data_IF_858693693442
#
_entry.id   IF_858693693442
#
_cell.length_a   1.000
_cell.length_b   1.000
_cell.length_c   1.000
_cell.angle_alpha   90.00
_cell.angle_beta   90.00
_cell.angle_gamma   90.00
#
_symmetry.space_group_name_H-M   'P 1'
#
loop_
_entity.id
_entity.type
_entity.pdbx_description
1 polymer ?
#
# COMPACT_ATOMS: atom_id res chain seq x y z
N UNK A 1 -33.80 17.64 -33.38
CA UNK A 1 -34.15 17.88 -31.98
C UNK A 1 -33.62 18.10 -30.84
N UNK A 2 -33.16 18.94 -30.65
CA UNK A 2 -32.35 19.74 -29.50
C UNK A 2 -33.18 19.56 -27.93
N UNK A 3 -32.15 18.75 -27.18
CA UNK A 3 -32.78 18.50 -25.41
C UNK A 3 -31.72 19.44 -24.91
N UNK A 4 -32.07 20.60 -24.25
CA UNK A 4 -30.91 21.01 -23.66
C UNK A 4 -31.29 20.24 -21.88
N UNK A 5 -30.07 20.10 -21.65
CA UNK A 5 -29.71 19.91 -20.30
C UNK A 5 -28.98 21.11 -19.30
N UNK A 6 -30.28 21.33 -18.27
CA UNK A 6 -29.97 22.41 -17.59
C UNK A 6 -28.71 22.20 -16.20
N UNK A 7 -28.19 22.60 -16.16
CA UNK A 7 -26.82 23.02 -14.73
C UNK A 7 -27.42 23.20 -13.53
N UNK A 8 -27.37 22.68 -12.70
CA UNK A 8 -28.47 22.57 -11.39
C UNK A 8 -26.91 23.01 -10.47
N UNK A 9 -26.60 24.18 -10.29
CA UNK A 9 -25.84 24.79 -8.84
C UNK A 9 -26.46 24.11 -7.44
N UNK A 10 -25.82 23.52 -7.21
CA UNK A 10 -26.08 23.33 -5.45
C UNK A 10 -25.22 24.74 -4.65
N UNK A 11 -25.81 25.72 -4.53
CA UNK A 11 -25.51 26.55 -3.52
C UNK A 11 -26.19 25.89 -1.85
N UNK A 12 -25.07 25.69 -1.25
CA UNK A 12 -25.03 25.17 -0.08
C UNK A 12 -25.44 26.60 0.65
N UNK A 13 -26.59 26.72 1.54
CA UNK A 13 -26.72 28.28 2.29
C UNK A 13 -26.04 27.53 3.82
N UNK A 14 -25.46 28.79 4.24
CA UNK A 14 -25.13 28.87 5.48
C UNK A 14 -26.19 29.44 6.22
N UNK A 15 -27.06 28.85 7.28
CA UNK A 15 -27.64 29.56 8.15
C UNK A 15 -27.15 29.96 9.19
N UNK A 16 -26.96 31.50 8.87
CA UNK A 16 -26.42 31.97 10.14
C UNK A 16 -27.64 32.08 11.24
N UNK A 17 -27.04 31.48 12.50
CA UNK A 17 -28.29 31.33 13.75
C UNK A 17 -28.59 32.90 14.24
N UNK A 18 -29.14 33.39 14.55
CA UNK A 18 -29.40 34.37 15.43
C UNK A 18 -29.05 33.97 16.55
N UNK A 19 -28.46 35.35 17.27
CA UNK A 19 -28.07 35.00 18.67
C UNK A 19 -29.60 35.58 19.27
N UNK A 20 -30.71 35.15 19.95
CA UNK A 20 -31.67 36.03 20.45
C UNK A 20 -30.93 36.52 22.21
N UNK A 21 -31.17 37.44 22.26
CA UNK A 21 -30.22 38.54 22.91
C UNK A 21 -31.08 38.48 24.71
N UNK A 22 -31.74 37.65 24.91
CA UNK A 22 -32.88 37.72 26.12
C UNK A 22 -32.62 35.98 27.07
N UNK A 23 -31.75 36.23 27.26
CA UNK A 23 -31.23 35.39 29.11
C UNK A 23 -30.09 35.82 29.37
N UNK A 24 -30.41 37.06 30.42
CA UNK A 24 -29.59 37.08 31.23
C UNK A 24 -30.06 36.10 32.61
N UNK A 25 -29.29 35.11 31.83
CA UNK A 25 -28.62 34.04 33.24
C UNK A 25 -26.88 34.16 34.13
N UNK A 26 -26.75 34.84 34.97
CA UNK A 26 -26.12 34.88 35.43
C UNK A 26 -25.43 33.43 35.89
N UNK A 27 -24.65 32.65 34.91
CA UNK A 27 -23.97 31.60 35.89
C UNK A 27 -23.11 31.80 36.56
N UNK A 28 -23.41 31.08 37.51
CA UNK A 28 -22.81 31.22 38.99
C UNK A 28 -21.12 30.49 38.51
N UNK A 29 -20.02 31.12 38.93
CA UNK A 29 -18.89 30.47 38.76
C UNK A 29 -18.66 29.24 39.31
N UNK A 30 -19.39 28.72 40.36
CA UNK A 30 -19.14 27.30 40.70
C UNK A 30 -19.82 26.63 39.25
N UNK A 31 -20.84 26.78 38.51
CA UNK A 31 -20.91 25.62 37.33
C UNK A 31 -20.06 25.88 35.84
N UNK A 32 -19.51 26.95 35.91
CA UNK A 32 -18.62 27.38 35.17
C UNK A 32 -17.53 26.80 35.20
N UNK A 33 -17.12 26.17 36.32
CA UNK A 33 -15.93 25.12 37.11
C UNK A 33 -16.21 23.60 36.54
N UNK A 34 -17.46 23.37 36.59
CA UNK A 34 -18.34 22.01 36.95
C UNK A 34 -17.83 21.98 35.28
N UNK A 35 -18.58 22.89 34.26
CA UNK A 35 -18.43 22.64 32.84
C UNK A 35 -16.87 22.47 32.69
N UNK A 36 -16.19 23.75 32.87
CA UNK A 36 -14.82 23.47 32.50
C UNK A 36 -13.98 22.23 32.71
N UNK A 37 -14.48 21.29 34.55
CA UNK A 37 -13.86 19.92 34.63
C UNK A 37 -14.73 19.67 34.08
N UNK A 38 -15.52 18.90 33.35
CA UNK A 38 -16.45 18.22 32.72
C UNK A 38 -15.89 18.01 31.27
N UNK A 39 -15.27 19.25 30.74
CA UNK A 39 -14.26 19.36 29.52
C UNK A 39 -13.24 18.65 29.60
N UNK A 40 -12.39 18.57 30.54
CA UNK A 40 -10.88 18.16 31.03
C UNK A 40 -11.35 16.30 31.37
N UNK A 41 -12.63 15.75 31.64
CA UNK A 41 -12.91 14.69 31.52
C UNK A 41 -13.12 13.96 30.15
N UNK A 42 -12.75 14.62 29.18
CA UNK A 42 -13.07 13.47 28.16
C UNK A 42 -11.73 12.82 28.25
N UNK A 43 -11.53 11.91 27.72
CA UNK A 43 -10.45 11.12 27.46
C UNK A 43 -9.39 11.37 26.67
N UNK A 44 -8.53 12.05 26.38
CA UNK A 44 -7.34 11.84 25.24
C UNK A 44 -7.54 10.81 25.16
N UNK A 45 -8.27 10.70 24.05
CA UNK A 45 -8.13 9.34 23.08
C UNK A 45 -7.08 9.11 22.74
N UNK A 46 -5.96 8.22 23.78
CA UNK A 46 -4.30 8.29 22.98
C UNK A 46 -4.61 7.64 22.02
N UNK A 47 -3.72 8.46 21.24
CA UNK A 47 -3.21 7.81 20.02
C UNK A 47 -2.73 6.71 19.79
N UNK A 48 -3.68 5.52 19.00
CA UNK A 48 -3.08 3.95 19.12
C UNK A 48 -1.89 4.23 18.61
N UNK A 49 -1.02 3.74 18.95
CA UNK A 49 0.35 3.71 18.25
C UNK A 49 -0.01 2.56 16.92
N UNK A 50 -0.62 2.55 15.93
CA UNK A 50 -1.15 1.94 14.98
C UNK A 50 -0.41 2.21 13.87
N UNK A 51 0.25 1.55 12.90
CA UNK A 51 0.60 1.33 11.54
C UNK A 51 0.16 2.37 11.22
N UNK A 52 1.12 3.44 10.76
CA UNK A 52 1.03 4.54 9.89
C UNK A 52 1.42 4.29 8.29
N UNK A 53 0.60 4.17 7.33
CA UNK A 53 0.78 4.55 5.85
C UNK A 53 0.64 5.48 5.16
N UNK A 54 2.08 6.29 4.54
CA UNK A 54 1.54 7.28 3.84
C UNK A 54 2.04 7.20 2.06
N UNK A 55 1.22 7.98 1.81
CA UNK A 55 1.52 8.16 0.18
C UNK A 55 3.28 9.06 0.14
N UNK A 56 3.57 8.32 -0.06
CA UNK A 56 5.42 8.87 -0.78
C UNK A 56 5.50 9.41 -2.23
N UNK A 57 4.63 9.08 -2.85
CA UNK A 57 4.61 9.46 -4.07
C UNK A 57 4.99 10.94 -4.95
N UNK A 58 4.68 11.96 -3.76
CA UNK A 58 4.60 13.53 -4.60
C UNK A 58 6.34 13.88 -4.22
N UNK A 59 6.61 14.83 -4.69
CA UNK A 59 7.58 15.66 -4.60
C UNK A 59 8.95 14.96 -4.98
N UNK A 60 9.37 14.07 -5.45
CA UNK A 60 10.39 13.37 -6.53
C UNK A 60 11.22 14.19 -7.40
N UNK A 61 12.49 14.49 -7.84
CA UNK A 61 12.95 14.97 -8.18
C UNK A 61 13.75 13.46 -9.61
N UNK A 62 13.76 14.33 -10.71
CA UNK A 62 14.20 13.21 -11.88
C UNK A 62 14.97 13.86 -12.83
N UNK A 63 16.42 12.92 -12.84
CA UNK A 63 17.49 13.30 -13.95
C UNK A 63 17.34 12.05 -14.79
N UNK A 64 17.63 12.31 -16.48
CA UNK A 64 17.37 11.65 -17.28
C UNK A 64 18.84 11.19 -17.60
N UNK A 65 20.06 10.37 -17.51
CA UNK A 65 21.30 10.08 -17.55
C UNK A 65 21.75 9.48 -16.55
N UNK A 66 23.07 8.85 -16.94
CA UNK A 66 23.95 8.93 -15.78
C UNK A 66 24.87 10.17 -14.76
N UNK A 67 24.41 10.01 -13.50
CA UNK A 67 25.34 10.95 -13.24
C UNK A 67 26.38 10.49 -11.75
N UNK A 68 27.44 10.41 -11.54
CA UNK A 68 27.98 9.89 -10.45
C UNK A 68 27.45 10.88 -9.42
N UNK A 69 27.95 10.52 -8.15
CA UNK A 69 27.68 10.93 -6.91
C UNK A 69 26.11 11.26 -6.50
N UNK A 70 25.27 11.16 -7.75
CA UNK A 70 24.05 11.40 -7.01
C UNK A 70 23.09 10.56 -6.09
N UNK A 71 24.21 9.54 -5.31
CA UNK A 71 23.61 9.00 -4.73
C UNK A 71 24.10 9.55 -3.04
N UNK A 72 24.64 11.02 -3.31
CA UNK A 72 25.18 11.40 -1.99
C UNK A 72 24.25 12.54 -1.38
N UNK A 73 24.66 12.91 0.00
CA UNK A 73 23.24 13.72 0.23
C UNK A 73 23.58 15.57 0.12
N UNK A 74 25.01 15.71 -0.43
CA UNK A 74 25.52 16.80 -0.45
C UNK A 74 25.36 17.09 -1.84
N UNK A 75 24.84 16.19 -2.80
CA UNK A 75 24.74 16.50 -4.43
C UNK A 75 23.69 17.28 -4.79
N UNK A 76 24.20 18.55 -5.84
CA UNK A 76 23.33 19.32 -5.94
C UNK A 76 22.04 18.59 -7.14
N UNK A 77 20.74 18.50 -6.63
CA UNK A 77 19.83 18.59 -7.77
C UNK A 77 18.51 19.53 -7.96
N UNK A 78 19.68 20.88 -7.98
CA UNK A 78 18.37 22.27 -7.86
C UNK A 78 18.06 22.09 -9.37
N UNK A 79 18.62 21.67 -10.30
CA UNK A 79 18.33 21.63 -11.50
C UNK A 79 17.83 20.40 -12.31
N UNK A 80 17.02 19.41 -11.11
CA UNK A 80 16.37 18.42 -11.95
C UNK A 80 14.78 18.33 -12.10
N UNK A 81 14.29 17.71 -12.85
CA UNK A 81 12.58 17.98 -13.09
C UNK A 81 12.32 17.05 -11.71
N UNK A 82 11.03 18.20 -11.51
CA UNK A 82 9.92 17.71 -10.21
C UNK A 82 9.27 16.97 -10.41
N UNK A 83 8.91 15.77 -9.68
CA UNK A 83 7.67 14.99 -10.34
C UNK A 83 6.87 14.70 -9.38
N UNK A 84 5.73 14.15 -9.55
CA UNK A 84 5.24 13.41 -8.60
C UNK A 84 4.97 11.82 -9.32
N UNK A 85 5.00 10.43 -8.70
CA UNK A 85 5.19 9.02 -8.69
C UNK A 85 3.37 8.90 -8.88
N UNK A 86 2.84 7.91 -9.53
CA UNK A 86 3.67 6.97 -10.30
C UNK A 86 4.52 8.08 -11.89
N UNK A 87 5.90 7.92 -11.98
CA UNK A 87 6.23 8.58 -13.15
C UNK A 87 7.69 7.49 -14.19
N UNK A 88 6.95 7.09 -15.31
CA UNK A 88 8.10 6.45 -15.73
C UNK A 88 9.24 7.32 -16.50
N UNK A 89 10.54 7.40 -16.80
CA UNK A 89 10.79 8.14 -17.40
C UNK A 89 11.08 8.94 -18.76
N UNK A 90 10.63 8.02 -19.49
CA UNK A 90 10.41 8.10 -20.56
C UNK A 90 9.20 8.07 -21.17
N UNK A 91 8.05 8.68 -20.25
CA UNK A 91 6.35 8.38 -20.30
C UNK A 91 6.25 9.70 -20.93
N UNK A 92 6.56 11.00 -21.25
CA UNK A 92 6.48 12.00 -21.99
C UNK A 92 6.69 11.42 -23.40
N UNK A 93 7.65 10.66 -23.82
CA UNK A 93 8.07 9.96 -25.19
C UNK A 93 7.32 9.12 -25.57
N UNK A 94 6.14 8.02 -24.37
CA UNK A 94 5.25 7.09 -24.62
C UNK A 94 4.46 6.93 -26.06
N UNK A 95 4.32 8.59 -26.18
CA UNK A 95 3.25 9.03 -27.43
C UNK A 95 3.75 9.29 -28.94
N UNK A 96 5.58 9.42 -28.82
CA UNK A 96 6.24 9.43 -30.15
C UNK A 96 6.40 8.46 -30.74
N UNK A 97 6.81 8.48 -31.91
CA UNK A 97 7.08 7.71 -33.08
C UNK A 97 8.37 6.64 -33.03
N UNK A 98 9.06 7.30 -32.06
CA UNK A 98 10.82 6.36 -31.77
C UNK A 98 10.95 5.86 -30.49
N UNK A 99 9.87 5.41 -29.76
CA UNK A 99 10.11 5.06 -28.17
C UNK A 99 11.51 4.77 -27.84
N UNK A 100 12.02 3.26 -28.80
CA UNK A 100 13.16 2.69 -29.16
C UNK A 100 14.20 3.34 -28.69
N UNK A 101 14.38 4.42 -28.85
CA UNK A 101 15.97 5.03 -28.73
C UNK A 101 16.02 5.65 -26.78
N UNK A 102 14.85 5.32 -26.20
CA UNK A 102 14.31 5.96 -25.30
C UNK A 102 14.32 4.86 -24.04
N UNK A 103 14.12 3.49 -24.44
CA UNK A 103 13.95 2.81 -23.70
C UNK A 103 15.26 2.34 -22.78
N UNK A 104 16.52 2.52 -23.67
CA UNK A 104 17.99 2.04 -22.52
C UNK A 104 18.77 2.70 -22.30
N UNK A 105 18.16 3.67 -21.40
CA UNK A 105 18.96 4.69 -20.21
C UNK A 105 18.86 4.50 -18.96
N UNK A 106 19.82 5.41 -18.34
CA UNK A 106 19.88 5.30 -16.75
C UNK A 106 19.11 6.58 -16.09
N UNK A 107 18.40 6.87 -15.23
CA UNK A 107 17.52 7.62 -14.62
C UNK A 107 17.99 7.51 -13.20
N UNK A 108 17.75 8.82 -12.43
CA UNK A 108 18.13 8.78 -11.24
C UNK A 108 16.88 9.67 -10.94
N UNK A 109 15.71 9.04 -9.37
CA UNK A 109 14.70 9.11 -8.69
C UNK A 109 15.90 9.81 -7.52
N UNK A 110 15.64 10.83 -6.91
CA UNK A 110 15.84 11.69 -5.53
C UNK A 110 14.81 12.02 -4.84
N UNK A 111 14.77 12.29 -3.73
CA UNK A 111 13.63 12.68 -2.38
C UNK A 111 14.12 12.83 -1.72
N UNK A 112 13.99 14.51 -0.88
CA UNK A 112 14.11 15.46 0.16
C UNK A 112 13.06 15.15 0.82
N UNK A 113 13.29 14.25 2.41
CA UNK A 113 11.97 14.11 3.30
C UNK A 113 12.56 14.17 4.76
N UNK A 114 11.58 14.88 5.66
CA UNK A 114 11.65 14.17 6.62
C UNK A 114 10.95 13.71 7.78
N UNK A 115 10.74 12.33 8.77
CA UNK A 115 9.98 11.71 9.24
C UNK A 115 9.12 12.47 10.09
N UNK A 116 8.05 12.07 10.54
CA UNK A 116 7.34 12.87 11.88
C UNK A 116 7.99 12.41 12.72
N UNK A 117 7.91 13.54 14.64
CA UNK A 117 8.30 12.98 15.22
C UNK A 117 7.66 11.80 15.86
N UNK A 118 6.76 11.27 15.64
CA UNK A 118 5.78 10.16 16.41
C UNK A 118 7.04 9.11 15.30
N UNK A 119 7.84 8.98 14.37
CA UNK A 119 8.59 7.61 13.77
C UNK A 119 9.83 7.70 14.66
N UNK A 120 10.35 8.17 15.49
CA UNK A 120 11.13 8.42 16.28
C UNK A 120 11.25 6.87 17.48
N UNK A 121 11.72 5.65 17.61
CA UNK A 121 11.75 4.32 18.63
C UNK A 121 10.81 3.21 17.78
N UNK A 122 10.57 3.82 16.01
CA UNK A 122 9.67 2.97 15.75
C UNK A 122 10.97 2.35 14.64
N UNK A 123 9.88 1.08 13.59
CA UNK A 123 10.35 0.64 12.64
C UNK A 123 9.97 1.77 11.21
N UNK A 124 10.77 1.48 10.62
CA UNK A 124 9.95 2.58 9.14
C UNK A 124 10.92 1.66 7.65
N UNK A 125 9.61 1.08 6.94
CA UNK A 125 9.72 0.57 5.83
C UNK A 125 9.18 1.25 4.93
N UNK A 126 10.06 1.49 3.47
CA UNK A 126 9.16 2.07 2.39
C UNK A 126 9.34 0.88 1.27
N UNK A 127 7.89 1.15 0.61
CA UNK A 127 7.94 -0.35 -0.21
C UNK A 127 7.18 0.81 -1.88
N UNK A 128 8.29 0.16 -2.97
CA UNK A 128 7.92 0.24 -3.93
C UNK A 128 7.15 -0.61 -4.98
N UNK A 129 5.61 -0.04 -5.18
CA UNK A 129 4.86 -1.01 -5.72
C UNK A 129 5.69 -1.88 -7.28
N UNK A 130 6.38 -1.13 -7.60
CA UNK A 130 7.16 -1.94 -9.28
C UNK A 130 7.90 -0.72 -9.30
N UNK A 131 9.54 -1.49 -9.42
CA UNK A 131 10.90 -0.51 -10.25
C UNK A 131 10.79 -0.97 -11.73
N UNK A 132 11.31 -0.57 -12.42
CA UNK A 132 11.83 -1.10 -13.82
C UNK A 132 12.91 -0.26 -14.30
N UNK A 133 13.90 -1.21 -14.65
CA UNK A 133 13.96 -2.38 -14.42
C UNK A 133 14.91 -3.06 -13.83
N UNK A 134 15.91 -2.32 -13.31
CA UNK A 134 17.05 -3.03 -12.02
C UNK A 134 17.25 -1.48 -11.45
N UNK A 135 17.59 -1.50 -10.34
CA UNK A 135 17.79 -0.54 -9.25
C UNK A 135 18.71 -0.54 -8.11
N UNK A 136 19.74 0.36 -8.12
CA UNK A 136 19.92 0.53 -7.13
C UNK A 136 19.44 1.98 -5.79
N UNK A 137 19.68 1.34 -5.11
CA UNK A 137 18.75 2.40 -3.90
C UNK A 137 19.37 2.87 -3.08
N UNK A 138 19.66 4.44 -2.28
CA UNK A 138 20.20 4.46 -1.89
C UNK A 138 19.76 5.63 -0.46
N UNK A 139 20.09 5.18 0.80
CA UNK A 139 19.43 6.16 1.73
C UNK A 139 20.53 6.97 2.70
N UNK A 140 20.46 8.07 2.13
CA UNK A 140 21.57 9.29 2.90
C UNK A 140 23.27 8.80 2.19
N UNK A 141 23.37 8.57 1.72
CA UNK A 141 24.50 8.38 0.37
C UNK A 141 24.80 6.81 0.97
N UNK A 142 23.88 5.93 1.69
CA UNK A 142 24.20 4.36 2.12
C UNK A 142 23.55 3.90 1.33
N UNK A 143 24.16 2.41 0.74
CA UNK A 143 23.68 2.21 -0.43
C UNK A 143 22.69 0.37 0.47
N UNK A 144 21.59 1.06 0.11
CA UNK A 144 20.53 0.10 1.06
C UNK A 144 20.28 -1.47 0.12
N UNK A 145 20.07 -1.47 -1.31
CA UNK A 145 20.03 -2.43 -1.75
C UNK A 145 19.70 -2.64 -3.39
N UNK A 146 19.58 -3.77 -4.06
CA UNK A 146 19.75 -4.16 -5.26
C UNK A 146 18.49 -4.44 -5.90
N UNK A 147 17.70 -4.18 -6.98
CA UNK A 147 16.14 -4.98 -7.26
C UNK A 147 16.38 -4.90 -8.91
N UNK A 148 16.69 -6.52 -9.06
CA UNK A 148 16.55 -6.52 -10.42
C UNK A 148 15.24 -7.45 -11.02
N UNK A 149 14.23 -7.44 -11.02
CA UNK A 149 13.49 -7.93 -11.13
C UNK A 149 12.31 -7.00 -11.46
N UNK A 150 12.39 -6.52 -12.86
CA UNK A 150 11.50 -6.44 -13.70
C UNK A 150 10.39 -5.06 -13.31
N UNK A 151 9.22 -6.04 -12.54
CA UNK A 151 8.14 -5.01 -11.98
C UNK A 151 7.29 -5.79 -10.83
N UNK A 152 8.11 -6.18 -10.05
CA UNK A 152 7.43 -6.55 -8.94
C UNK A 152 8.25 -5.57 -8.02
N UNK A 153 7.02 -5.61 -6.81
CA UNK A 153 7.18 -4.82 -5.57
C UNK A 153 8.50 -5.12 -4.74
N UNK A 154 9.03 -3.93 -4.39
CA UNK A 154 10.46 -4.09 -3.54
C UNK A 154 10.03 -3.31 -2.60
N UNK A 155 10.67 -3.60 -1.08
CA UNK A 155 11.00 -2.51 -0.21
C UNK A 155 12.08 -2.91 0.53
N UNK A 156 12.54 -1.98 1.58
CA UNK A 156 13.62 -1.84 2.41
C UNK A 156 13.51 -1.19 4.02
N UNK A 157 13.60 -2.16 4.75
CA UNK A 157 13.96 -1.43 6.18
C UNK A 157 14.71 -0.31 6.30
N UNK A 158 14.12 1.22 6.51
CA UNK A 158 15.04 1.71 6.59
C UNK A 158 15.68 2.76 7.57
N UNK A 159 14.95 2.32 8.86
CA UNK A 159 15.33 2.41 10.23
C UNK A 159 16.62 2.58 10.43
N UNK A 160 17.59 1.70 10.02
CA UNK A 160 19.02 1.36 9.95
C UNK A 160 19.90 2.91 9.60
N UNK A 161 19.33 3.31 8.57
CA UNK A 161 19.67 4.20 7.70
C UNK A 161 19.19 5.73 8.20
N UNK A 162 17.85 6.00 8.55
CA UNK A 162 17.35 7.10 8.94
C UNK A 162 17.87 7.83 10.01
N UNK A 163 18.12 9.39 9.64
CA UNK A 163 18.14 10.51 10.56
C UNK A 163 17.04 11.19 10.97
N UNK A 164 16.80 10.48 12.65
CA UNK A 164 15.71 10.64 12.83
C UNK A 164 15.72 12.01 13.71
N UNK A 165 14.86 13.14 13.13
CA UNK A 165 14.82 14.59 13.22
C UNK A 165 15.06 15.59 12.53
N UNK A 166 16.08 14.73 11.75
CA UNK A 166 17.00 15.73 10.76
C UNK A 166 16.13 15.53 9.26
N UNK A 167 17.03 15.81 8.24
CA UNK A 167 16.76 15.90 6.69
C UNK A 167 16.84 14.33 6.41
N UNK A 168 16.38 13.39 5.47
CA UNK A 168 16.63 12.53 5.04
C UNK A 168 16.51 12.44 3.08
N UNK A 169 17.68 11.84 2.49
CA UNK A 169 17.57 11.40 0.92
C UNK A 169 17.37 10.39 0.62
N UNK A 170 16.60 10.15 0.05
CA UNK A 170 16.67 8.29 -0.80
C UNK A 170 16.94 9.08 -2.24
N UNK A 171 17.48 8.13 -2.96
CA UNK A 171 18.16 8.36 -4.22
C UNK A 171 17.81 6.64 -4.98
N UNK A 172 17.23 6.46 -6.11
CA UNK A 172 17.38 5.39 -6.97
C UNK A 172 18.27 5.90 -7.92
N UNK A 173 18.77 4.72 -8.51
CA UNK A 173 19.99 4.76 -9.95
C UNK A 173 18.72 3.35 -11.14
N UNK A 174 18.05 3.77 -11.23
CA UNK A 174 17.33 3.02 -12.34
C UNK A 174 18.27 2.50 -13.64
N UNK A 175 18.34 1.30 -13.97
CA UNK A 175 18.72 0.79 -15.69
C UNK A 175 18.08 0.50 -16.15
N UNK A 176 17.42 0.66 -17.37
CA UNK A 176 16.40 0.42 -18.62
C UNK A 176 17.05 0.13 -19.41
N UNK A 177 18.83 -0.51 -19.50
CA UNK A 177 18.92 -1.15 -20.80
C UNK A 177 18.62 -2.38 -20.76
N UNK A 178 18.75 -2.16 -22.03
CA UNK A 178 17.67 -3.95 -22.82
C UNK A 178 19.12 -4.91 -22.94
N UNK A 179 20.18 -4.63 -22.87
CA UNK A 179 21.71 -5.54 -22.83
C UNK A 179 21.62 -5.90 -21.23
N UNK A 180 20.88 -4.84 -19.98
CA UNK A 180 21.02 -5.16 -18.77
C UNK A 180 21.56 -6.49 -18.67
N UNK A 181 22.71 -7.17 -17.80
CA UNK A 181 22.61 -8.46 -17.31
C UNK A 181 22.48 -8.15 -15.67
N UNK A 182 21.54 -9.66 -15.12
CA UNK A 182 21.41 -10.01 -13.97
C UNK A 182 23.11 -9.90 -13.46
N UNK A 183 23.10 -8.77 -11.96
CA UNK A 183 24.31 -9.31 -11.54
C UNK A 183 25.24 -10.52 -11.19
N UNK A 184 24.06 -11.19 -10.68
CA UNK A 184 24.39 -12.35 -9.56
C UNK A 184 24.44 -13.58 -10.93
N UNK A 185 23.83 -13.62 -12.12
CA UNK A 185 24.23 -14.66 -13.16
C UNK A 185 24.70 -14.27 -14.37
N UNK A 186 24.30 -13.12 -14.89
CA UNK A 186 24.90 -12.61 -15.89
C UNK A 186 24.03 -12.21 -16.88
N UNK A 187 22.75 -13.00 -16.54
CA UNK A 187 22.35 -13.73 -17.15
C UNK A 187 21.23 -12.03 -17.90
N UNK A 188 20.90 -12.20 -19.35
CA UNK A 188 19.77 -10.86 -19.67
C UNK A 188 18.92 -11.07 -19.25
N UNK A 189 18.00 -9.79 -18.87
CA UNK A 189 16.39 -10.20 -18.86
C UNK A 189 15.57 -10.65 -19.77
N UNK A 190 14.36 -11.47 -19.59
CA UNK A 190 14.19 -11.88 -20.80
C UNK A 190 13.02 -11.11 -21.51
N UNK A 191 12.39 -10.30 -20.62
CA UNK A 191 11.44 -8.92 -21.35
C UNK A 191 12.04 -7.79 -21.40
N UNK A 192 13.50 -7.55 -21.91
CA UNK A 192 13.94 -6.62 -22.10
C UNK A 192 14.15 -6.78 -23.69
N UNK A 193 13.18 -6.78 -24.10
CA UNK A 193 13.64 -7.21 -26.05
C UNK A 193 12.91 -5.77 -26.71
N UNK A 194 13.97 -5.27 -27.09
CA UNK A 194 14.11 -4.00 -28.13
C UNK A 194 13.05 -4.17 -29.08
N UNK A 195 12.51 -5.04 -29.32
CA UNK A 195 11.57 -5.36 -30.83
C UNK A 195 9.95 -5.36 -30.44
N UNK A 196 9.84 -5.75 -29.27
CA UNK A 196 8.60 -6.50 -28.80
C UNK A 196 7.93 -5.07 -28.02
N UNK A 197 8.35 -4.31 -27.17
CA UNK A 197 7.54 -3.42 -26.59
C UNK A 197 8.40 -2.16 -25.84
N UNK A 198 7.62 -0.91 -25.82
CA UNK A 198 8.06 0.18 -25.34
C UNK A 198 8.34 -0.13 -23.83
N UNK A 199 9.41 -0.44 -23.21
CA UNK A 199 10.11 -0.49 -22.08
C UNK A 199 10.27 1.05 -21.36
N UNK A 200 8.78 0.92 -20.38
CA UNK A 200 8.80 1.45 -19.43
C UNK A 200 9.50 1.77 -18.13
N UNK A 201 10.59 2.69 -17.79
CA UNK A 201 11.62 1.88 -17.07
C UNK A 201 11.28 3.32 -16.42
N UNK A 202 11.94 3.08 -14.92
CA UNK A 202 12.09 4.20 -13.62
C UNK A 202 10.94 3.28 -12.40
N UNK A 203 10.43 4.29 -11.64
CA UNK A 203 9.06 4.57 -11.00
C UNK A 203 7.54 3.71 -11.71
N UNK A 204 7.43 3.40 -12.33
CA UNK A 204 5.96 3.24 -12.82
C UNK A 204 4.29 3.19 -11.96
N UNK A 205 4.37 2.87 -10.47
CA UNK A 205 4.15 2.01 -9.52
C UNK A 205 3.58 3.21 -8.40
N UNK A 206 3.20 3.12 -7.39
CA UNK A 206 3.12 3.97 -6.23
C UNK A 206 4.48 3.27 -4.93
N UNK A 207 4.55 4.62 -4.63
CA UNK A 207 5.43 4.25 -3.60
C UNK A 207 4.61 4.76 -2.18
N UNK A 208 4.77 3.65 -1.06
CA UNK A 208 4.45 3.82 0.14
C UNK A 208 5.86 4.00 1.47
N UNK A 209 5.69 4.91 2.71
CA UNK A 209 6.46 4.88 4.24
C UNK A 209 5.44 3.95 4.65
N UNK A 210 5.84 3.20 5.48
CA UNK A 210 5.34 2.25 6.35
C UNK A 210 6.12 2.80 7.99
N UNK A 211 5.31 3.46 8.73
CA UNK A 211 5.50 3.61 9.77
C UNK A 211 4.75 2.41 10.88
N UNK A 212 5.83 1.69 11.61
CA UNK A 212 5.25 0.15 12.59
C UNK A 212 5.49 0.25 13.93
N UNK A 213 5.35 -0.16 15.17
CA UNK A 213 5.71 -0.90 16.17
C UNK A 213 6.65 -1.65 15.83
N UNK A 214 7.28 -1.69 16.95
CA UNK A 214 8.66 -3.41 16.79
C UNK A 214 8.07 -4.34 16.93
N UNK A 215 6.95 -4.59 17.27
CA UNK A 215 5.98 -5.70 17.25
C UNK A 215 4.75 -5.15 16.02
N UNK A 216 5.31 -6.20 15.10
CA UNK A 216 4.52 -5.63 13.49
C UNK A 216 4.29 -6.97 12.61
N UNK A 217 3.44 -7.05 11.96
CA UNK A 217 2.45 -7.73 10.78
C UNK A 217 3.68 -7.38 9.53
N UNK A 218 4.63 -8.12 8.87
CA UNK A 218 5.34 -8.25 7.82
C UNK A 218 4.80 -7.64 6.87
N UNK A 219 5.84 -6.89 5.81
CA UNK A 219 5.00 -6.01 4.66
C UNK A 219 5.62 -7.70 3.77
N UNK A 220 4.39 -7.74 2.11
CA UNK A 220 4.22 -8.99 1.86
C UNK A 220 5.22 -8.91 0.63
N UNK A 221 6.69 -8.99 1.01
CA UNK A 221 7.79 -8.46 0.49
C UNK A 221 8.98 -9.90 0.24
N UNK A 222 7.90 -10.52 -0.51
CA UNK A 222 8.91 -11.89 -1.02
C UNK A 222 10.02 -12.08 -1.75
N UNK A 223 10.63 -10.84 -2.45
CA UNK A 223 11.66 -10.96 -3.14
C UNK A 223 12.61 -10.25 -2.30
N UNK A 224 12.98 -9.39 -1.66
CA UNK A 224 14.14 -9.05 -0.97
C UNK A 224 13.69 -9.21 0.60
N UNK A 225 12.58 -8.97 1.24
CA UNK A 225 12.86 -8.74 2.85
C UNK A 225 12.29 -10.55 2.99
N UNK A 226 11.91 -11.49 2.12
CA UNK A 226 11.74 -12.72 2.65
C UNK A 226 10.32 -12.95 3.32
N UNK A 227 9.61 -11.62 3.27
CA UNK A 227 8.75 -11.28 4.13
C UNK A 227 7.21 -12.04 3.59
N UNK A 228 6.16 -12.43 3.98
CA UNK A 228 4.92 -13.06 3.57
C UNK A 228 3.60 -12.14 3.89
N UNK A 229 4.10 -11.29 4.85
CA UNK A 229 2.68 -10.71 5.15
C UNK A 229 1.46 -10.77 5.93
N UNK A 230 0.27 -10.68 5.74
CA UNK A 230 -1.00 -10.79 6.04
C UNK A 230 -1.28 -11.73 4.77
N UNK A 231 -1.97 -13.30 4.84
CA UNK A 231 -3.20 -13.90 3.77
C UNK A 231 -4.24 -14.36 4.08
N UNK A 232 -5.29 -13.50 3.76
CA UNK A 232 -6.88 -13.77 4.07
C UNK A 232 -7.31 -14.75 2.65
N UNK A 233 -8.19 -15.77 3.35
CA UNK A 233 -8.60 -16.93 2.19
C UNK A 233 -10.15 -17.52 2.95
N UNK A 234 -10.53 -17.91 2.14
CA UNK A 234 -11.76 -19.43 2.61
C UNK A 234 -11.82 -20.26 1.87
N UNK A 235 -12.08 -21.30 2.76
CA UNK A 235 -12.22 -22.88 2.79
C UNK A 235 -13.67 -23.29 3.30
N UNK A 236 -13.82 -24.28 2.53
CA UNK A 236 -15.36 -24.94 2.83
C UNK A 236 -16.76 -24.13 1.93
N UNK A 237 -16.01 -23.51 1.01
CA UNK A 237 -16.82 -22.52 0.48
C UNK A 237 -18.49 -23.37 0.07
N UNK A 238 -19.85 -23.26 0.62
CA UNK A 238 -20.99 -23.39 -0.25
C UNK A 238 -22.07 -22.23 -0.07
N UNK A 239 -21.42 -22.54 -1.48
CA UNK A 239 -22.14 -21.19 -2.38
C UNK A 239 -23.72 -21.12 -2.35
N UNK A 240 -24.17 -21.81 -2.32
CA UNK A 240 -25.84 -22.35 -1.97
C UNK A 240 -26.19 -21.83 -0.70
N UNK A 241 -25.88 -21.80 0.15
CA UNK A 241 -26.16 -21.62 1.47
C UNK A 241 -25.06 -19.98 1.99
N UNK A 242 -24.50 -19.51 1.39
CA UNK A 242 -23.52 -18.52 1.39
C UNK A 242 -22.75 -18.50 2.93
N UNK A 243 -22.03 -20.17 3.11
CA UNK A 243 -21.08 -20.04 4.28
C UNK A 243 -19.98 -20.59 3.90
N UNK A 244 -19.13 -20.06 4.49
CA UNK A 244 -17.53 -20.45 4.34
C UNK A 244 -16.54 -20.61 5.60
N UNK A 245 -15.36 -21.14 6.07
CA UNK A 245 -14.59 -20.79 7.07
C UNK A 245 -13.88 -19.86 6.39
N UNK A 246 -13.64 -18.50 6.78
CA UNK A 246 -12.73 -17.38 6.70
C UNK A 246 -11.64 -17.74 7.77
N UNK A 247 -10.02 -17.72 6.98
CA UNK A 247 -8.99 -17.90 7.21
C UNK A 247 -8.12 -16.28 7.28
N UNK A 248 -7.29 -16.23 8.16
CA UNK A 248 -6.73 -15.09 8.50
C UNK A 248 -5.06 -15.62 8.67
N UNK A 249 -4.07 -15.53 8.31
CA UNK A 249 -2.76 -15.81 8.79
C UNK A 249 -1.57 -14.66 8.98
N UNK A 250 -1.41 -14.10 9.51
CA UNK A 250 -0.12 -12.75 9.63
C UNK A 250 1.39 -13.34 9.82
N UNK A 251 2.03 -13.32 9.60
CA UNK A 251 3.61 -13.77 9.49
C UNK A 251 3.50 -11.88 10.27
N UNK A 252 4.36 -12.38 11.95
CA UNK A 252 4.94 -11.08 13.12
C UNK A 252 5.91 -11.25 13.49
N UNK A 253 6.70 -10.36 13.12
CA UNK A 253 8.39 -10.19 13.81
C UNK A 253 8.28 -9.51 15.37
N UNK A 254 8.89 -9.83 16.39
CA UNK A 254 9.01 -8.96 17.22
C UNK A 254 10.83 -8.84 17.23
N UNK A 255 10.52 -7.10 16.94
CA UNK A 255 12.49 -6.66 17.37
C UNK A 255 12.25 -5.78 18.87
N UNK A 256 11.29 -5.90 19.81
CA UNK A 256 11.77 -5.82 20.90
C UNK A 256 12.70 -6.49 21.79
N UNK A 257 13.83 -6.01 22.56
CA UNK A 257 14.95 -6.94 23.30
C UNK A 257 14.20 -7.53 24.27
N UNK A 258 12.88 -8.06 24.02
CA UNK A 258 12.04 -9.18 25.15
C UNK A 258 10.95 -9.75 24.77
N UNK A 259 10.45 -10.80 25.00
CA UNK A 259 9.77 -11.77 24.67
C UNK A 259 7.90 -10.33 24.83
N UNK A 260 7.24 -10.75 23.74
CA UNK A 260 5.81 -10.05 23.57
C UNK A 260 4.97 -10.95 23.79
N UNK A 261 3.39 -10.90 24.90
CA UNK A 261 2.57 -11.85 24.51
C UNK A 261 1.43 -11.06 23.82
N UNK A 262 0.60 -11.53 22.49
CA UNK A 262 -0.06 -11.34 21.75
C UNK A 262 -1.00 -11.83 21.53
N UNK A 263 -2.27 -11.00 21.85
CA UNK A 263 -3.53 -11.28 21.16
C UNK A 263 -3.56 -10.94 19.58
N UNK A 264 -4.37 -12.26 18.50
CA UNK A 264 -4.68 -11.63 17.20
C UNK A 264 -5.94 -11.78 17.29
N UNK A 265 -6.48 -10.39 16.43
CA UNK A 265 -7.39 -10.53 16.73
C UNK A 265 -7.84 -10.24 14.77
N UNK A 266 -9.14 -10.41 13.93
CA UNK A 266 -9.56 -10.02 12.81
C UNK A 266 -10.87 -9.64 13.03
N UNK A 267 -11.01 -8.76 12.18
CA UNK A 267 -12.39 -7.74 12.01
C UNK A 267 -12.78 -8.17 10.80
N UNK A 268 -13.56 -8.55 10.13
CA UNK A 268 -14.31 -8.31 8.94
C UNK A 268 -15.48 -7.22 8.56
N UNK A 269 -15.23 -6.10 7.75
CA UNK A 269 -16.16 -5.43 7.85
C UNK A 269 -16.88 -5.62 5.57
N UNK A 270 -17.68 -5.78 5.76
CA UNK A 270 -18.84 -5.06 4.24
C UNK A 270 -18.25 -4.01 3.15
N UNK A 271 -18.62 -4.53 2.40
CA UNK A 271 -18.71 -2.73 1.37
C UNK A 271 -19.41 -1.84 1.72
N UNK A 272 -20.11 -1.52 2.75
CA UNK A 272 -20.83 -0.25 3.51
C UNK A 272 -20.15 -0.05 4.58
N UNK A 273 -18.80 -0.78 5.19
CA UNK A 273 -17.86 -0.66 6.16
C UNK A 273 -18.97 -0.81 7.82
N UNK A 274 -19.90 -1.99 7.24
CA UNK A 274 -20.44 -2.24 8.43
C UNK A 274 -19.84 -4.26 9.07
N UNK A 275 -19.30 -3.88 10.23
CA UNK A 275 -19.00 -5.21 10.76
C UNK A 275 -19.80 -6.75 10.61
N UNK A 276 -19.02 -7.29 9.92
CA UNK A 276 -20.08 -8.78 9.91
C UNK A 276 -19.60 -9.96 10.75
N UNK A 277 -18.35 -10.04 11.43
CA UNK A 277 -17.88 -10.57 12.14
C UNK A 277 -16.15 -10.23 12.97
N UNK A 278 -16.03 -10.35 14.23
CA UNK A 278 -14.63 -10.41 14.92
C UNK A 278 -14.33 -11.86 15.34
N UNK A 279 -13.51 -12.50 15.08
CA UNK A 279 -12.80 -13.53 15.63
C UNK A 279 -11.21 -13.36 16.03
N UNK A 280 -10.71 -14.37 17.05
CA UNK A 280 -9.62 -14.51 17.23
C UNK A 280 -8.87 -15.74 17.14
N UNK A 281 -7.45 -15.54 16.90
CA UNK A 281 -6.22 -16.39 17.21
C UNK A 281 -5.80 -16.78 18.77
N UNK A 282 -4.89 -18.31 18.78
CA UNK A 282 -4.52 -18.23 20.06
C UNK A 282 -4.01 -17.54 20.57
N UNK A 283 -3.79 -16.92 21.42
CA UNK A 283 -3.05 -15.92 22.21
C UNK A 283 -1.60 -16.95 22.06
N UNK A 284 -0.37 -16.00 21.95
CA UNK A 284 1.17 -16.11 21.38
C UNK A 284 2.44 -15.70 21.84
N UNK A 285 3.07 -16.05 22.74
CA UNK A 285 4.20 -15.17 23.20
C UNK A 285 5.24 -15.41 22.22
N UNK A 286 5.60 -14.15 21.32
CA UNK A 286 6.88 -13.79 20.33
C UNK A 286 8.13 -13.25 21.36
N UNK A 287 8.94 -14.36 20.85
CA UNK A 287 10.14 -14.48 21.40
C UNK A 287 11.18 -12.95 20.65
N UNK A 288 11.76 -12.86 21.49
CA UNK A 288 12.76 -11.56 21.06
C UNK A 288 14.09 -11.72 19.53
N UNK A 289 13.11 -10.64 18.78
CA UNK A 289 14.27 -11.26 17.25
C UNK A 289 13.03 -12.70 16.51
N UNK A 290 12.28 -12.77 16.69
CA UNK A 290 11.24 -14.02 16.34
C UNK A 290 10.49 -14.04 15.28
N UNK A 291 9.98 -14.10 14.50
CA UNK A 291 9.09 -14.08 13.65
C UNK A 291 8.32 -15.20 13.30
N UNK A 292 7.11 -15.23 13.70
CA UNK A 292 5.87 -15.96 13.76
C UNK A 292 4.80 -15.97 12.75
N UNK A 293 4.05 -16.65 12.64
CA UNK A 293 2.74 -16.61 12.00
C UNK A 293 1.38 -16.90 12.69
N UNK A 294 1.02 -15.88 12.99
CA UNK A 294 -0.43 -16.05 13.88
C UNK A 294 -1.40 -16.38 12.74
N UNK A 295 -2.38 -17.69 13.69
CA UNK A 295 -3.32 -17.56 13.05
C UNK A 295 -4.89 -17.41 13.35
N UNK A 296 -5.77 -16.95 12.72
CA UNK A 296 -7.12 -17.45 13.38
C UNK A 296 -7.99 -17.69 12.04
N UNK A 297 -8.77 -18.50 12.51
CA UNK A 297 -10.53 -18.86 11.30
C UNK A 297 -11.51 -18.92 12.09
N UNK A 298 -12.66 -18.45 11.25
CA UNK A 298 -13.95 -18.82 11.75
C UNK A 298 -14.94 -19.20 10.48
N UNK A 299 -15.93 -19.96 11.11
CA UNK A 299 -17.32 -20.46 10.01
C UNK A 299 -18.09 -18.83 10.04
N UNK A 300 -17.96 -18.58 9.11
CA UNK A 300 -19.66 -17.42 8.49
C UNK A 300 -20.51 -17.68 7.27
N UNK A 301 -21.71 -17.25 8.20
CA UNK A 301 -22.85 -17.29 7.19
C UNK A 301 -23.25 -16.40 6.63
N UNK A 302 -23.74 -16.17 5.16
CA UNK A 302 -24.67 -14.77 4.65
C UNK A 302 -23.36 -14.16 4.38
N UNK A 303 -22.65 -14.53 3.60
CA UNK A 303 -21.21 -14.30 2.67
C UNK A 303 -21.84 -13.76 1.40
N UNK A 304 -21.01 -12.67 0.62
CA UNK A 304 -21.29 -12.52 -0.55
C UNK A 304 -20.34 -13.17 -1.43
N UNK A 305 -20.45 -13.60 -2.08
CA UNK A 305 -19.06 -14.19 -2.95
C UNK A 305 -18.88 -13.47 -4.35
N UNK A 306 -17.57 -13.23 -4.47
CA UNK A 306 -17.07 -12.30 -5.39
C UNK A 306 -17.09 -12.98 -6.79
N UNK A 307 -17.47 -12.35 -7.33
CA UNK A 307 -18.10 -13.32 -9.23
C UNK A 307 -17.92 -12.25 -10.34
N UNK A 308 -17.48 -12.86 -11.87
CA UNK A 308 -17.87 -12.01 -12.59
C UNK A 308 -19.12 -11.35 -12.94
N UNK A 309 -19.34 -9.63 -12.74
CA UNK A 309 -20.26 -9.05 -12.80
C UNK A 309 -20.71 -8.32 -11.45
N UNK A 310 -20.12 -9.13 -10.30
CA UNK A 310 -20.46 -8.95 -8.75
C UNK A 310 -19.10 -9.05 -8.26
N UNK A 311 -18.67 -7.89 -8.33
CA UNK A 311 -16.86 -7.74 -7.54
C UNK A 311 -17.09 -7.32 -5.97
N UNK A 312 -18.24 -7.92 -5.13
CA UNK A 312 -18.34 -8.05 -4.06
C UNK A 312 -17.09 -7.99 -3.16
N UNK A 313 -16.38 -7.36 -2.28
CA UNK A 313 -15.23 -7.41 -1.72
C UNK A 313 -15.44 -6.65 -0.30
N UNK A 314 -14.35 -7.16 0.84
CA UNK A 314 -14.34 -7.13 1.88
C UNK A 314 -13.48 -6.53 2.75
N UNK A 315 -13.16 -5.50 3.73
CA UNK A 315 -12.55 -4.82 3.98
C UNK A 315 -12.20 -6.62 5.33
N UNK A 316 -10.88 -6.34 5.65
CA UNK A 316 -10.22 -7.78 6.42
C UNK A 316 -9.45 -6.77 7.43
N UNK A 317 -9.72 -6.95 8.58
CA UNK A 317 -8.56 -6.00 9.63
C UNK A 317 -8.48 -7.10 10.40
N UNK A 318 -6.71 -6.99 10.40
CA UNK A 318 -6.34 -7.83 11.28
C UNK A 318 -5.55 -6.88 12.42
N UNK A 319 -5.51 -7.47 13.69
CA UNK A 319 -5.26 -6.56 15.11
C UNK A 319 -3.68 -7.40 15.75
N UNK A 320 -2.75 -6.42 16.13
CA UNK A 320 -2.10 -6.76 16.70
C UNK A 320 -2.47 -6.71 18.36
N UNK A 321 -2.62 -7.34 19.31
CA UNK A 321 -3.09 -6.50 20.23
C UNK A 321 -1.81 -7.32 21.75
N UNK A 322 -2.09 -6.20 22.79
CA UNK A 322 -1.04 -6.15 23.48
C UNK A 322 -1.06 -5.66 24.58
N UNK A 323 -1.75 -6.35 26.01
CA UNK A 323 -2.80 -5.85 27.07
C UNK A 323 -3.72 -5.77 27.01
N UNK A 324 -4.33 -6.31 25.87
CA UNK A 324 -5.68 -5.77 25.02
C UNK A 324 -5.84 -4.21 24.63
N UNK A 325 -4.39 -3.36 24.06
CA UNK A 325 -4.13 -2.67 22.91
C UNK A 325 -3.86 -2.93 21.84
N UNK A 326 -4.47 -2.05 20.82
CA UNK A 326 -4.20 -2.65 19.83
C UNK A 326 -2.59 -1.90 19.38
N UNK A 327 -1.67 -2.86 19.05
CA UNK A 327 0.11 -2.20 18.49
C UNK A 327 0.17 -2.14 17.03
N UNK A 328 -0.95 -2.98 16.45
CA UNK A 328 -0.37 -2.92 14.81
C UNK A 328 -1.51 -3.49 14.01
N UNK A 329 -2.00 -3.04 13.15
CA UNK A 329 -3.44 -3.27 12.13
C UNK A 329 -3.01 -3.06 10.80
N UNK A 330 -3.27 -4.06 10.24
CA UNK A 330 -3.10 -4.21 8.96
C UNK A 330 -4.93 -4.44 8.63
N UNK A 331 -5.08 -3.70 7.23
CA UNK A 331 -6.32 -4.03 6.38
C UNK A 331 -6.33 -4.61 5.31
N UNK A 332 -6.74 -5.63 4.99
CA UNK A 332 -6.74 -6.38 3.70
C UNK A 332 -8.03 -6.47 2.72
N UNK A 333 -8.06 -5.35 1.28
CA UNK A 333 -9.29 -5.75 0.77
C UNK A 333 -9.52 -7.30 -0.07
N UNK A 334 -10.16 -7.78 0.20
CA UNK A 334 -10.45 -9.38 -0.59
C UNK A 334 -11.87 -9.74 -0.90
N UNK A 335 -11.84 -10.50 -1.62
CA UNK A 335 -13.46 -11.45 -1.94
C UNK A 335 -12.69 -12.10 -1.90
N UNK A 336 -13.85 -13.38 -1.42
CA UNK A 336 -14.30 -14.83 -1.45
C UNK A 336 -14.55 -15.49 -2.17
N UNK A 337 -14.18 -16.34 -3.00
CA UNK A 337 -14.91 -17.13 -4.24
C UNK A 337 -14.47 -18.47 -4.42
N UNK A 338 -15.27 -19.05 -4.59
CA UNK A 338 -14.64 -21.20 -5.07
C UNK A 338 -14.03 -21.23 -6.34
N UNK A 339 -13.12 -21.40 -6.80
CA UNK A 339 -12.61 -21.63 -8.01
C UNK A 339 -12.04 -23.19 -8.62
N UNK A 340 -12.51 -24.03 -9.38
CA UNK A 340 -12.52 -24.76 -9.80
C UNK A 340 -11.67 -25.32 -11.19
N UNK A 341 -10.23 -25.92 -11.50
CA UNK A 341 -10.47 -26.05 -13.30
C UNK A 341 -10.08 -27.69 -13.09
N UNK A 342 -11.37 -27.97 -14.24
CA UNK A 342 -11.61 -29.77 -14.67
C UNK A 342 -12.38 -30.07 -15.69
N UNK A 343 -12.45 -30.70 -16.36
CA UNK A 343 -13.10 -31.00 -17.16
C UNK A 343 -13.46 -30.33 -18.11
N UNK A 344 -11.60 -29.86 -19.10
CA UNK A 344 -11.68 -28.68 -19.81
C UNK A 344 -12.67 -27.62 -19.73
N UNK A 345 -12.21 -27.29 -18.34
CA UNK A 345 -13.58 -25.97 -17.70
C UNK A 345 -13.26 -25.30 -16.80
N UNK A 346 -13.32 -23.82 -16.33
CA UNK A 346 -13.27 -23.22 -15.57
C UNK A 346 -14.76 -22.95 -14.67
N UNK A 347 -14.64 -23.26 -13.19
CA UNK A 347 -16.16 -22.91 -12.48
C UNK A 347 -15.54 -21.86 -11.60
N UNK A 348 -16.64 -21.05 -11.86
CA UNK A 348 -16.36 -20.04 -9.97
C UNK A 348 -17.90 -20.07 -9.75
N UNK A 349 -17.82 -20.11 -8.38
CA UNK A 349 -18.86 -20.28 -7.29
C UNK A 349 -20.27 -21.22 -7.84
N UNK A 350 -19.51 -22.19 -8.37
CA UNK A 350 -20.09 -24.06 -9.18
C UNK A 350 -20.79 -23.73 -10.24
N UNK A 351 -20.28 -22.61 -11.09
CA UNK A 351 -20.88 -22.43 -12.59
C UNK A 351 -19.83 -22.28 -12.99
N UNK A 352 -19.92 -23.01 -14.34
CA UNK A 352 -18.96 -22.65 -15.04
C UNK A 352 -19.07 -21.16 -15.83
N UNK A 353 -17.63 -20.68 -15.91
CA UNK A 353 -17.29 -19.77 -16.86
C UNK A 353 -16.40 -20.13 -18.12
N UNK A 354 -17.52 -19.22 -18.89
CA UNK A 354 -17.07 -19.05 -20.32
C UNK A 354 -15.88 -17.91 -20.37
N UNK A 355 -14.58 -18.19 -20.64
CA UNK A 355 -13.84 -17.06 -20.58
C UNK A 355 -13.80 -16.36 -21.61
N UNK A 356 -13.77 -15.32 -21.88
CA UNK A 356 -13.37 -14.33 -23.31
C UNK A 356 -12.81 -13.19 -23.25
N UNK A 357 -11.77 -13.15 -23.74
CA UNK A 357 -10.38 -12.41 -23.85
C UNK A 357 -10.06 -12.37 -24.92
N UNK A 358 -9.04 -11.28 -25.19
CA UNK A 358 -7.94 -10.96 -26.13
C UNK A 358 -6.67 -10.35 -25.36
N UNK A 359 -5.51 -11.31 -26.74
CA UNK A 359 -4.42 -10.59 -26.38
C UNK A 359 -3.93 -9.25 -26.56
N UNK A 360 -3.59 -8.45 -25.67
CA UNK A 360 -3.42 -7.06 -26.09
C UNK A 360 -1.75 -6.90 -25.88
N UNK A 361 -0.80 -5.85 -26.62
CA UNK A 361 0.15 -5.90 -26.43
C UNK A 361 0.24 -4.59 -25.77
N UNK A 362 1.08 -4.30 -24.36
CA UNK A 362 1.22 -2.84 -23.72
C UNK A 362 1.88 -2.34 -25.29
N UNK A 363 1.17 -0.85 -26.00
CA UNK A 363 1.13 -0.24 -26.73
C UNK A 363 1.37 1.28 -26.26
N UNK A 364 1.66 1.81 -26.30
CA UNK A 364 1.63 3.48 -26.14
C UNK A 364 0.72 3.71 -24.58
N UNK A 365 -0.21 3.24 -24.60
CA UNK A 365 -1.28 3.44 -23.45
C UNK A 365 -0.89 2.46 -22.16
N UNK A 366 -0.10 3.53 -21.45
CA UNK A 366 0.58 2.64 -20.45
C UNK A 366 0.19 3.07 -19.35
N UNK A 367 0.30 3.77 -18.93
CA UNK A 367 0.18 3.94 -17.10
C UNK A 367 -1.63 3.87 -17.22
N UNK A 368 -2.26 4.34 -17.95
CA UNK A 368 -3.98 4.71 -17.84
C UNK A 368 -4.60 3.05 -18.19
N UNK A 369 -3.86 2.42 -18.45
CA UNK A 369 -4.68 1.10 -19.11
C UNK A 369 -4.83 0.09 -18.23
N UNK A 370 -3.87 0.12 -16.96
CA UNK A 370 -3.75 -0.60 -15.85
C UNK A 370 -4.75 -0.28 -14.74
N UNK A 371 -5.00 1.33 -14.42
CA UNK A 371 -6.09 1.84 -13.67
C UNK A 371 -7.34 1.75 -14.40
N UNK A 372 -7.34 1.95 -15.84
CA UNK A 372 -8.46 1.65 -16.54
C UNK A 372 -9.46 0.08 -16.27
N UNK A 373 -8.11 -0.78 -16.48
CA UNK A 373 -8.58 -1.91 -16.44
C UNK A 373 -9.49 -2.50 -15.18
N UNK A 374 -8.36 -1.78 -13.89
CA UNK A 374 -8.82 -1.59 -12.32
C UNK A 374 -10.25 -1.34 -12.50
N UNK A 375 -10.90 -0.13 -12.45
CA UNK A 375 -11.70 0.62 -12.80
C UNK A 375 -12.94 -0.50 -13.46
N UNK A 376 -12.69 -1.08 -14.88
CA UNK A 376 -13.37 -1.68 -15.35
C UNK A 376 -13.55 -3.39 -14.62
N UNK A 377 -12.76 -3.61 -13.61
CA UNK A 377 -13.10 -4.57 -12.58
C UNK A 377 -14.23 -4.54 -11.84
N UNK A 378 -14.44 -3.22 -11.63
CA UNK A 378 -15.52 -2.57 -10.44
C UNK A 378 -16.51 -2.10 -11.08
N UNK A 379 -17.26 -2.50 -11.77
CA UNK A 379 -18.01 -1.96 -12.36
C UNK A 379 -18.93 -3.45 -12.46
#
# INVERSE_FOLDING_TARGET
>A
HILKRGSGLYQGGFSTFAVDKSMNNTMNRQNLLILLCMLLLFPVSGQSNNREKYNFNPGWLLYIGDTPGAERTDFSDENWKKITLPRAFNEDEAFKVHIWGMTDTIAWYRKHFRLPKTAKGKKVFIEFEGVRQAADFYLNGKHIGLHENGVMAVGFDLTPFLNFGGENVIALRTDNDWRYKERSTGSLFQWNDRNFNANYGGVPKNVWLHITDKLYQTLPLYSNLQTTGTYIYASDIKVRTREAVVHAESQVRNEYGKSVHVDYEVSIYDYDGKRVSTFRGQPTTVQSGETVVLKASAPLKDLHFWSWGYGYLYDVKTTLLVNGRPVDEVVTRTGFRKTRFGEGKVWLNDRVLQLKGYAQRSSNCLLYTSDAADEARSV
#
